data_IF_377889420175
#
_entry.id   IF_377889420175
#
_cell.length_a   1.000
_cell.length_b   1.000
_cell.length_c   1.000
_cell.angle_alpha   90.00
_cell.angle_beta   90.00
_cell.angle_gamma   90.00
#
_symmetry.space_group_name_H-M   'P 1'
#
loop_
_entity.id
_entity.type
_entity.pdbx_description
1 polymer ?
#
# COMPACT_ATOMS: atom_id res chain seq x y z
N UNK A 1 -1.22 -17.96 -8.46
CA UNK A 1 -0.44 -18.28 -7.49
C UNK A 1 -1.27 -19.72 -6.86
N UNK A 2 -2.32 -19.36 -6.10
CA UNK A 2 -2.80 -20.33 -5.71
C UNK A 2 -4.25 -20.71 -6.42
N UNK A 3 -4.22 -22.22 -6.79
CA UNK A 3 -5.59 -22.54 -7.37
C UNK A 3 -6.52 -22.14 -6.75
N UNK A 4 -7.70 -21.46 -7.91
CA UNK A 4 -9.05 -21.01 -7.50
C UNK A 4 -9.87 -22.01 -6.89
N UNK A 5 -9.54 -23.79 -6.80
CA UNK A 5 -9.85 -25.14 -5.83
C UNK A 5 -9.65 -25.05 -4.74
N UNK A 6 -8.40 -24.19 -4.29
CA UNK A 6 -7.36 -24.76 -3.00
C UNK A 6 -8.00 -23.34 -1.84
N UNK A 7 -8.81 -21.83 -1.99
CA UNK A 7 -8.98 -21.31 -1.77
C UNK A 7 -10.07 -20.53 -2.30
N UNK A 8 -10.61 -19.81 -0.77
CA UNK A 8 -11.58 -18.14 -1.73
C UNK A 8 -11.36 -17.60 -0.49
N UNK A 9 -11.36 -16.24 -1.47
CA UNK A 9 -11.18 -15.06 -1.34
C UNK A 9 -12.32 -14.22 -0.10
N UNK A 10 -12.32 -14.17 1.01
CA UNK A 10 -13.01 -13.54 1.58
C UNK A 10 -12.91 -12.32 1.72
N UNK A 11 -13.79 -10.91 1.28
CA UNK A 11 -13.74 -9.55 1.18
C UNK A 11 -14.62 -9.11 2.64
N UNK A 12 -13.84 -8.60 3.96
CA UNK A 12 -14.85 -8.10 4.65
C UNK A 12 -15.62 -6.86 4.72
N UNK A 13 -16.65 -6.50 5.04
CA UNK A 13 -17.52 -4.98 5.08
C UNK A 13 -17.14 -3.65 5.69
N UNK A 14 -15.80 -4.25 6.09
CA UNK A 14 -14.88 -3.33 6.36
C UNK A 14 -13.54 -3.30 6.41
N UNK A 15 -12.45 -2.46 5.83
CA UNK A 15 -11.09 -2.68 5.84
C UNK A 15 -10.29 -1.90 6.25
N UNK A 16 -9.06 -1.71 5.98
CA UNK A 16 -7.63 -0.56 5.77
C UNK A 16 -7.69 -0.33 4.59
N UNK A 17 -7.43 1.49 4.41
CA UNK A 17 -6.74 1.74 3.18
C UNK A 17 -5.20 1.55 3.24
N UNK A 18 -4.47 0.69 2.69
CA UNK A 18 -3.26 0.15 2.53
C UNK A 18 -2.28 1.11 1.26
N UNK A 19 -1.91 2.33 1.98
CA UNK A 19 -1.11 3.09 0.65
C UNK A 19 0.44 2.66 1.25
N UNK A 20 0.92 2.31 -0.07
CA UNK A 20 2.39 2.21 -0.19
C UNK A 20 3.21 3.30 -0.57
N UNK A 21 3.65 4.07 0.05
CA UNK A 21 4.52 5.66 -0.13
C UNK A 21 5.97 5.42 -0.83
N UNK A 22 6.33 5.98 -2.17
CA UNK A 22 7.57 6.22 -2.88
C UNK A 22 8.00 7.39 -2.78
N UNK A 23 9.45 7.30 -2.22
CA UNK A 23 10.31 8.56 -2.16
C UNK A 23 11.60 8.20 -2.67
N UNK A 24 12.26 9.45 -3.36
CA UNK A 24 13.65 9.29 -3.83
C UNK A 24 14.53 9.75 -2.41
N UNK A 25 15.54 8.89 -2.68
CA UNK A 25 16.08 9.23 -1.19
C UNK A 25 17.73 9.46 -1.47
N UNK A 26 17.43 11.27 -1.61
CA UNK A 26 17.81 12.43 -1.73
C UNK A 26 19.56 12.74 -1.93
N UNK A 27 20.02 12.07 -0.87
CA UNK A 27 21.51 11.85 -0.35
C UNK A 27 22.34 11.13 -1.43
N UNK A 28 21.12 10.08 -1.42
CA UNK A 28 21.84 8.92 -2.54
C UNK A 28 21.97 9.46 -4.08
N UNK A 29 20.51 9.76 -4.20
CA UNK A 29 20.42 10.51 -5.51
C UNK A 29 21.33 11.11 -6.15
N UNK A 30 21.85 12.14 -5.30
CA UNK A 30 22.76 13.42 -5.51
C UNK A 30 24.49 12.91 -5.63
N UNK A 31 24.34 11.96 -4.80
CA UNK A 31 25.96 11.47 -4.42
C UNK A 31 26.17 10.51 -5.38
N UNK A 32 25.04 10.18 -6.24
CA UNK A 32 25.49 9.54 -7.55
C UNK A 32 25.18 10.05 -9.28
N UNK A 33 24.40 10.84 -8.44
CA UNK A 33 23.96 11.66 -9.78
C UNK A 33 22.83 11.25 -10.85
N UNK A 34 22.38 10.53 -9.81
CA UNK A 34 20.89 9.94 -10.48
C UNK A 34 19.78 10.55 -10.35
N UNK A 35 19.57 11.52 -9.64
CA UNK A 35 18.43 12.07 -8.99
C UNK A 35 16.76 12.30 -10.16
N UNK A 36 17.86 12.76 -11.43
CA UNK A 36 16.67 12.64 -12.53
C UNK A 36 16.16 11.45 -13.08
N UNK A 37 16.55 10.12 -13.29
CA UNK A 37 16.76 8.87 -13.72
C UNK A 37 15.96 8.63 -12.31
N UNK A 38 15.74 8.47 -11.30
CA UNK A 38 15.18 8.23 -10.20
C UNK A 38 13.79 8.96 -10.03
N UNK A 39 13.56 10.07 -10.32
CA UNK A 39 12.56 10.83 -10.34
C UNK A 39 12.12 10.69 -11.80
N UNK A 40 12.28 10.30 -12.82
CA UNK A 40 11.93 9.26 -13.97
C UNK A 40 10.89 8.02 -13.92
N UNK A 41 11.95 7.07 -13.31
CA UNK A 41 11.14 5.68 -12.37
C UNK A 41 10.14 6.32 -11.65
N UNK A 42 10.06 6.89 -10.27
CA UNK A 42 8.87 7.29 -10.01
C UNK A 42 7.70 8.05 -10.71
N UNK A 43 7.99 9.13 -11.42
CA UNK A 43 6.99 9.44 -12.53
C UNK A 43 6.55 8.14 -13.46
N UNK A 44 7.06 7.26 -13.98
CA UNK A 44 6.69 6.24 -14.86
C UNK A 44 5.62 5.50 -13.90
N UNK A 45 5.72 5.15 -12.44
CA UNK A 45 4.88 4.05 -11.60
C UNK A 45 3.33 5.11 -11.50
N UNK A 46 3.51 6.19 -11.77
CA UNK A 46 2.06 7.10 -12.36
C UNK A 46 1.29 7.32 -12.91
N UNK A 47 1.94 6.69 -14.25
CA UNK A 47 1.35 6.52 -15.68
C UNK A 47 0.45 5.58 -15.90
N UNK A 48 -0.17 5.50 -17.19
CA UNK A 48 -1.50 4.71 -17.25
C UNK A 48 -0.40 3.63 -17.81
N UNK A 49 0.78 3.26 -17.89
CA UNK A 49 1.61 2.02 -18.30
C UNK A 49 1.55 0.84 -16.79
N UNK A 50 2.36 2.00 -15.70
CA UNK A 50 2.99 1.73 -14.15
C UNK A 50 1.46 1.32 -13.74
N UNK A 51 0.37 1.99 -13.79
CA UNK A 51 -1.00 1.37 -13.56
C UNK A 51 -1.39 0.16 -13.81
N UNK A 52 -1.16 -0.14 -14.86
CA UNK A 52 -1.58 -1.12 -15.77
C UNK A 52 -0.77 -2.10 -15.28
N UNK A 53 0.36 -2.06 -15.22
CA UNK A 53 1.18 -3.25 -14.65
C UNK A 53 1.26 -3.37 -12.82
N UNK A 54 0.86 -2.30 -12.15
CA UNK A 54 0.63 -2.61 -10.99
C UNK A 54 -0.94 -3.63 -10.67
N UNK A 55 -1.72 -3.16 -11.35
CA UNK A 55 -3.14 -3.52 -11.56
C UNK A 55 -3.03 -5.26 -11.60
N UNK A 56 -2.28 -5.59 -12.95
CA UNK A 56 -2.03 -6.72 -13.13
C UNK A 56 -1.41 -7.81 -12.10
N UNK A 57 -0.61 -7.01 -11.17
CA UNK A 57 0.04 -7.64 -9.98
C UNK A 57 -1.03 -7.58 -8.85
N UNK A 58 -2.08 -7.33 -9.05
CA UNK A 58 -3.19 -7.00 -7.38
C UNK A 58 -2.98 -6.27 -7.21
N UNK A 59 -2.20 -4.47 -6.95
CA UNK A 59 -2.55 -3.62 -6.69
C UNK A 59 -3.46 -2.69 -7.17
N UNK A 60 -4.53 -2.00 -6.16
CA UNK A 60 -5.40 -1.03 -6.80
C UNK A 60 -4.91 0.31 -7.36
N UNK A 61 -5.08 -0.05 -8.54
CA UNK A 61 -4.74 1.66 -9.72
C UNK A 61 -5.18 2.66 -8.46
N UNK A 62 -4.42 3.54 -9.49
CA UNK A 62 -5.15 5.24 -8.71
C UNK A 62 -5.48 6.23 -9.67
N UNK A 63 -5.25 5.76 -11.27
CA UNK A 63 -5.70 5.73 -12.64
C UNK A 63 -6.86 5.35 -12.86
N UNK A 64 -8.25 6.12 -12.92
CA UNK A 64 -9.17 6.33 -12.59
C UNK A 64 -9.80 4.97 -13.78
N UNK A 65 -9.23 5.31 -15.04
CA UNK A 65 -9.12 4.35 -16.61
C UNK A 65 -8.77 3.32 -16.35
N UNK A 66 -7.36 2.81 -15.78
CA UNK A 66 -6.97 1.44 -15.25
C UNK A 66 -7.93 0.96 -14.21
N UNK A 67 -7.95 1.62 -13.16
CA UNK A 67 -8.81 1.11 -11.99
C UNK A 67 -10.47 0.38 -12.88
N UNK A 68 -11.01 1.44 -13.29
CA UNK A 68 -12.27 1.00 -14.23
C UNK A 68 -11.86 -0.23 -14.94
N UNK A 69 -10.75 -0.31 -15.53
CA UNK A 69 -10.49 -1.53 -16.32
C UNK A 69 -10.48 -2.74 -15.16
N UNK A 70 -9.82 -3.11 -14.36
CA UNK A 70 -9.83 -3.89 -13.21
C UNK A 70 -10.73 -4.03 -12.24
N UNK A 71 -11.81 -3.22 -12.18
CA UNK A 71 -13.07 -3.40 -11.54
C UNK A 71 -13.60 -5.09 -11.25
N UNK A 72 -13.34 -5.94 -11.89
CA UNK A 72 -14.10 -6.83 -11.44
C UNK A 72 -13.02 -8.00 -10.71
N UNK A 73 -11.78 -7.27 -10.70
CA UNK A 73 -10.60 -8.43 -9.84
C UNK A 73 -11.11 -8.02 -8.55
N UNK A 74 -11.35 -6.47 -8.30
CA UNK A 74 -11.26 -5.91 -7.18
C UNK A 74 -12.79 -5.59 -6.40
N UNK A 75 -13.02 -6.56 -5.43
CA UNK A 75 -14.37 -6.05 -4.70
C UNK A 75 -14.12 -4.62 -3.99
N UNK A 76 -15.30 -4.47 -4.14
CA UNK A 76 -15.64 -3.08 -3.26
C UNK A 76 -15.76 -3.36 -2.10
N UNK A 77 -15.20 -2.19 -1.27
CA UNK A 77 -14.60 -2.52 0.28
C UNK A 77 -14.69 -1.13 0.84
N UNK A 78 -15.78 -1.04 1.68
CA UNK A 78 -15.58 0.22 2.78
C UNK A 78 -13.75 0.02 3.37
N UNK A 79 -12.87 1.14 2.88
CA UNK A 79 -11.50 1.80 3.15
C UNK A 79 -11.84 2.51 4.38
N UNK A 80 -11.25 2.48 5.53
CA UNK A 80 -10.87 3.35 6.76
C UNK A 80 -9.68 3.67 6.57
N UNK A 81 -9.05 5.05 6.60
CA UNK A 81 -7.75 5.19 6.35
C UNK A 81 -7.14 5.83 8.13
N UNK A 82 -5.69 6.03 8.48
CA UNK A 82 -5.53 5.26 9.32
C UNK A 82 -5.34 7.15 9.77
N UNK A 83 -5.25 8.11 9.41
CA UNK A 83 -5.90 9.12 9.97
C UNK A 83 -7.15 9.43 10.58
N UNK A 84 -8.23 8.70 10.18
CA UNK A 84 -9.65 8.91 10.97
C UNK A 84 -9.65 8.01 11.53
N UNK A 85 -9.37 6.62 11.66
CA UNK A 85 -9.50 5.74 12.87
C UNK A 85 -8.33 6.12 14.18
N UNK A 86 -7.05 6.37 13.62
CA UNK A 86 -6.18 5.86 14.79
C UNK A 86 -5.20 7.08 14.90
N UNK A 87 -5.99 8.14 13.74
CA UNK A 87 -5.20 9.83 14.53
C UNK A 87 -3.64 10.05 14.20
N UNK A 88 -3.50 9.11 12.99
CA UNK A 88 -2.07 8.68 11.80
C UNK A 88 -0.75 8.08 12.59
N UNK A 89 0.10 8.00 12.21
CA UNK A 89 1.16 7.13 12.17
C UNK A 89 1.93 7.05 13.14
N UNK A 90 2.09 8.75 13.78
CA UNK A 90 2.90 8.77 15.05
C UNK A 90 2.37 7.79 16.04
N UNK A 91 1.20 8.28 16.18
CA UNK A 91 0.16 7.75 17.33
C UNK A 91 0.35 6.32 17.45
N UNK A 92 -0.40 5.80 16.34
CA UNK A 92 -0.78 4.53 15.99
C UNK A 92 0.88 3.99 16.68
N UNK A 93 2.42 4.15 16.07
CA UNK A 93 3.59 3.42 16.35
C UNK A 93 3.33 4.10 17.44
N UNK A 94 2.98 4.84 18.45
CA UNK A 94 3.75 5.39 19.88
C UNK A 94 3.10 4.20 20.58
N UNK A 95 1.53 3.99 20.49
CA UNK A 95 0.79 3.21 20.88
C UNK A 95 0.78 1.62 21.01
N UNK A 96 0.78 1.36 19.06
CA UNK A 96 0.75 -0.36 19.29
C UNK A 96 1.92 -0.84 18.70
N UNK A 97 2.96 -0.10 18.24
CA UNK A 97 4.11 -0.86 17.35
C UNK A 97 5.62 -0.65 18.35
N UNK A 98 5.64 0.27 19.23
CA UNK A 98 6.84 0.73 19.70
C UNK A 98 6.84 -0.26 20.83
N UNK A 99 8.18 -0.55 21.56
CA UNK A 99 8.68 -1.68 22.05
C UNK A 99 7.91 -1.99 23.42
N UNK A 100 7.20 -2.96 24.16
CA UNK A 100 6.08 -2.66 25.31
C UNK A 100 4.69 -1.79 24.77
N UNK A 101 4.44 -1.21 23.65
CA UNK A 101 3.56 -1.23 22.86
C UNK A 101 2.06 -2.60 22.86
N UNK A 102 1.34 -1.87 22.48
CA UNK A 102 -0.36 -3.06 22.42
C UNK A 102 0.05 -4.14 22.10
N UNK A 103 0.81 -4.18 21.17
CA UNK A 103 1.40 -5.45 20.24
C UNK A 103 2.03 -6.39 20.88
N UNK A 104 2.97 -5.75 21.42
CA UNK A 104 4.00 -6.47 22.64
C UNK A 104 3.05 -6.82 23.90
N UNK A 105 2.11 -6.38 24.43
CA UNK A 105 1.37 -6.16 25.38
C UNK A 105 0.91 -7.75 25.32
N UNK A 106 0.33 -7.76 24.43
CA UNK A 106 -1.24 -9.04 23.54
C UNK A 106 -0.47 -9.89 23.66
N UNK A 107 0.97 -10.27 22.32
CA UNK A 107 1.69 -11.28 21.82
C UNK A 107 3.06 -11.48 22.74
N UNK A 108 3.54 -10.58 23.28
CA UNK A 108 5.30 -10.87 24.12
C UNK A 108 5.00 -11.46 24.68
N UNK A 109 3.74 -11.98 25.53
CA UNK A 109 3.79 -13.53 26.90
C UNK A 109 3.36 -15.06 25.95
N UNK A 110 3.81 -15.08 24.70
CA UNK A 110 3.57 -16.43 23.99
C UNK A 110 4.27 -17.02 24.24
#
# INVERSE_FOLDING_TARGET
>A
EYGDDKFEQVTPSVSLLAEFPVAIVDTVADEHGTRDLAKTYLDFLYTPQGQDIAARNGLRARDAAVAAKYKAEFPDVRLLTVEDVFGGWAKIQAEHFAAGGLLDQTYGSR
#
